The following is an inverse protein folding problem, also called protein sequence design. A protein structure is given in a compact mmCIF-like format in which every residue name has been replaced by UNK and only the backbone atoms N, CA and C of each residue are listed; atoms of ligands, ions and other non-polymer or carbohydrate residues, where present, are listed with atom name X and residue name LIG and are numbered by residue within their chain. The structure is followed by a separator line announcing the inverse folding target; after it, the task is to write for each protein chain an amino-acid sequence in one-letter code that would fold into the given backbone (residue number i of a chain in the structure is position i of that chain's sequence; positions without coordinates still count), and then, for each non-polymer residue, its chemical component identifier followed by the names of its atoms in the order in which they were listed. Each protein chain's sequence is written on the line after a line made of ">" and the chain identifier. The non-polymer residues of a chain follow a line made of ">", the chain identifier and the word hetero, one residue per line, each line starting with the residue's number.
data_IF_609844391990
#
_entry.id   IF_609844391990
#
_cell.length_a   1.000
_cell.length_b   1.000
_cell.length_c   1.000
_cell.angle_alpha   90.00
_cell.angle_beta   90.00
_cell.angle_gamma   90.00
#
_symmetry.space_group_name_H-M   'P 1'
#
loop_
_entity.id
_entity.type
_entity.pdbx_description
1 polymer ?
#
# COMPACT_ATOMS: atom_id res chain seq x y z
N UNK A 1 13.97 41.26 14.50
CA UNK A 1 14.22 39.52 14.23
C UNK A 1 12.22 39.48 14.33
N UNK A 2 12.42 38.78 12.71
CA UNK A 2 11.14 38.33 12.43
C UNK A 2 10.74 36.93 12.25
N UNK A 3 10.35 36.29 13.54
CA UNK A 3 10.37 34.73 13.24
C UNK A 3 9.80 34.17 12.02
N UNK A 4 10.46 32.90 11.65
CA UNK A 4 10.16 32.41 10.59
C UNK A 4 9.00 32.15 10.27
N UNK A 5 7.77 31.97 9.00
CA UNK A 5 6.70 31.50 8.93
C UNK A 5 6.13 30.10 9.09
N UNK A 6 5.87 29.30 9.77
CA UNK A 6 5.50 28.47 9.57
C UNK A 6 4.69 27.81 8.30
N UNK A 7 6.01 27.51 7.50
CA UNK A 7 5.32 26.10 6.31
C UNK A 7 3.75 25.76 6.89
N UNK A 8 3.15 25.77 6.81
CA UNK A 8 1.77 24.50 6.71
C UNK A 8 1.95 23.97 5.99
N UNK A 9 2.80 22.85 5.70
CA UNK A 9 2.91 21.45 5.23
C UNK A 9 1.52 21.05 4.31
N UNK A 10 1.22 21.16 2.98
CA UNK A 10 0.00 20.75 2.72
C UNK A 10 0.03 19.15 2.88
N UNK A 11 -1.55 18.82 3.35
CA UNK A 11 -1.84 17.21 3.70
C UNK A 11 -0.86 16.52 2.57
N UNK A 12 -0.78 15.10 2.36
CA UNK A 12 0.13 14.54 1.74
C UNK A 12 -1.10 13.85 0.91
N UNK A 13 -0.52 13.85 0.00
CA UNK A 13 -2.16 13.24 -1.00
C UNK A 13 -2.50 11.90 -0.95
N UNK A 14 -1.23 10.92 -0.24
CA UNK A 14 -1.86 9.90 0.19
C UNK A 14 -3.17 9.41 0.83
N UNK A 15 -3.11 10.59 2.06
CA UNK A 15 -4.22 10.43 2.91
C UNK A 15 -5.35 10.03 2.54
N UNK A 16 -5.40 11.12 1.56
CA UNK A 16 -7.13 11.03 0.42
C UNK A 16 -7.00 9.45 0.12
N UNK A 17 -6.21 8.98 -0.52
CA UNK A 17 -6.16 7.76 -1.40
C UNK A 17 -6.35 6.63 -0.11
N UNK A 18 -5.60 6.73 1.05
CA UNK A 18 -6.09 5.75 2.54
C UNK A 18 -7.18 5.69 3.09
N UNK A 19 -7.56 7.34 3.39
CA UNK A 19 -8.97 7.35 3.81
C UNK A 19 -10.01 6.72 2.76
N UNK A 20 -10.31 6.69 1.38
CA UNK A 20 -11.30 6.24 0.64
C UNK A 20 -11.24 4.65 0.94
N UNK A 21 -9.58 4.09 0.87
CA UNK A 21 -9.63 2.45 0.90
C UNK A 21 -10.18 2.23 1.99
N UNK A 22 -9.91 2.73 3.39
CA UNK A 22 -10.27 2.44 4.61
C UNK A 22 -11.69 2.05 4.86
N UNK A 23 -12.50 3.37 3.84
CA UNK A 23 -14.14 3.02 3.90
C UNK A 23 -14.69 2.03 2.89
N UNK A 24 -14.01 2.17 2.08
CA UNK A 24 -14.73 0.86 1.19
C UNK A 24 -13.79 -0.49 1.95
N UNK A 25 -12.81 -0.66 2.51
CA UNK A 25 -12.56 -1.80 2.83
C UNK A 25 -13.65 -2.26 4.18
N UNK A 26 -14.04 -1.38 4.73
CA UNK A 26 -14.97 -1.53 6.21
C UNK A 26 -16.18 -1.85 5.31
N UNK A 27 -16.81 -1.54 4.39
CA UNK A 27 -17.91 -1.46 3.46
C UNK A 27 -18.05 -2.70 2.93
N UNK A 28 -17.02 -3.36 2.68
CA UNK A 28 -16.76 -4.46 1.65
C UNK A 28 -17.03 -6.19 2.51
N UNK A 29 -18.07 -6.83 1.77
CA UNK A 29 -19.03 -8.14 2.53
C UNK A 29 -17.15 -9.05 3.00
N UNK A 30 -16.67 -9.08 1.44
CA UNK A 30 -15.37 -10.29 1.55
C UNK A 30 -14.16 -9.85 2.15
N UNK A 31 -13.47 -8.53 3.07
CA UNK A 31 -12.79 -8.42 3.52
C UNK A 31 -13.12 -8.08 5.15
N UNK A 32 -12.01 -8.62 5.94
CA UNK A 32 -11.94 -8.08 7.28
C UNK A 32 -11.28 -7.02 7.87
N UNK A 33 -10.49 -6.70 6.95
CA UNK A 33 -9.83 -5.25 7.19
C UNK A 33 -8.48 -5.11 6.34
N UNK A 34 -7.62 -4.23 6.77
CA UNK A 34 -6.36 -3.64 6.18
C UNK A 34 -5.32 -3.21 7.47
N UNK A 35 -4.14 -3.64 7.02
CA UNK A 35 -2.67 -3.84 7.58
C UNK A 35 -2.04 -2.93 7.08
N UNK A 36 -1.76 -1.22 7.30
CA UNK A 36 -0.62 -0.60 6.45
C UNK A 36 0.92 -1.05 7.36
N UNK A 37 1.35 -0.91 6.47
CA UNK A 37 2.95 -0.72 6.37
C UNK A 37 3.78 0.34 6.05
N UNK A 38 5.16 -0.19 5.78
CA UNK A 38 6.24 1.10 5.20
C UNK A 38 6.52 2.13 5.88
N UNK A 39 6.68 3.57 5.45
CA UNK A 39 6.71 4.66 6.46
C UNK A 39 5.48 4.90 6.98
N UNK A 40 4.75 4.93 5.99
CA UNK A 40 3.23 5.45 6.87
C UNK A 40 2.71 4.85 7.98
N UNK A 41 3.19 3.23 8.25
CA UNK A 41 3.54 2.71 9.86
C UNK A 41 4.15 2.97 10.51
N UNK A 42 5.36 3.45 10.04
CA UNK A 42 6.49 3.83 10.75
C UNK A 42 6.43 5.60 11.08
N UNK A 43 5.37 6.12 10.58
CA UNK A 43 5.16 7.22 11.06
C UNK A 43 6.12 8.00 10.24
N UNK A 44 6.57 8.40 9.50
CA UNK A 44 7.85 8.63 8.89
C UNK A 44 7.43 9.07 7.21
N UNK A 45 5.94 9.50 6.67
CA UNK A 45 6.21 9.52 5.17
C UNK A 45 6.45 10.43 4.68
N UNK A 46 7.07 10.85 3.72
CA UNK A 46 6.68 12.21 2.92
C UNK A 46 6.27 12.10 1.36
N UNK A 47 6.07 12.89 0.28
CA UNK A 47 5.19 13.31 -0.30
C UNK A 47 5.60 12.04 -1.82
N UNK A 48 6.61 11.57 -1.43
CA UNK A 48 6.84 10.25 -2.13
C UNK A 48 6.90 8.91 -1.92
N UNK A 49 6.27 8.82 -0.65
CA UNK A 49 6.31 7.79 -0.10
C UNK A 49 4.99 7.14 -0.69
N UNK A 50 5.17 5.59 -1.01
CA UNK A 50 4.18 4.88 -1.62
C UNK A 50 3.28 4.24 0.23
N UNK A 51 1.98 3.85 -0.93
CA UNK A 51 1.45 3.13 0.66
C UNK A 51 1.45 1.53 -0.10
N UNK A 52 1.77 1.11 1.38
CA UNK A 52 1.67 -0.16 1.22
C UNK A 52 0.54 -1.29 2.48
N UNK A 53 -0.44 -1.82 1.93
CA UNK A 53 -0.89 -2.20 2.89
C UNK A 53 -1.36 -4.10 2.30
N UNK A 54 -1.52 -4.83 4.01
CA UNK A 54 -1.83 -6.00 3.36
C UNK A 54 -3.33 -5.89 3.46
N UNK A 55 -4.40 -6.86 2.73
CA UNK A 55 -5.49 -6.50 2.83
C UNK A 55 -6.15 -7.89 3.14
N UNK A 56 -6.58 -8.04 4.44
CA UNK A 56 -7.06 -9.09 5.24
C UNK A 56 -8.10 -9.42 4.15
N UNK A 57 -8.40 -10.90 3.71
CA UNK A 57 -9.69 -11.30 3.15
C UNK A 57 -10.28 -12.28 3.87
N UNK A 58 -12.00 -12.04 3.99
CA UNK A 58 -12.58 -12.97 4.85
C UNK A 58 -12.16 -14.58 3.85
N UNK A 59 -12.10 -15.10 5.64
CA UNK A 59 -11.83 -16.89 5.43
C UNK A 59 -13.13 -17.50 4.24
N UNK A 60 -12.37 -17.92 3.27
CA UNK A 60 -13.41 -18.55 2.03
C UNK A 60 -13.62 -17.64 0.80
N UNK A 61 -13.56 -16.69 1.07
CA UNK A 61 -13.56 -15.52 -0.08
C UNK A 61 -12.83 -14.85 -0.84
N UNK A 62 -11.64 -15.68 -0.96
CA UNK A 62 -10.70 -15.55 -1.44
C UNK A 62 -10.76 -14.96 -3.50
N UNK A 63 -11.11 -16.02 -3.80
CA UNK A 63 -11.78 -16.03 -4.91
C UNK A 63 -12.49 -14.87 -5.42
N UNK A 64 -13.38 -14.18 -4.45
CA UNK A 64 -14.42 -13.04 -4.95
C UNK A 64 -13.24 -11.69 -4.63
N UNK A 65 -12.87 -11.79 -3.72
CA UNK A 65 -12.08 -11.08 -3.25
C UNK A 65 -10.88 -10.33 -4.95
N UNK A 66 -10.31 -11.83 -5.12
CA UNK A 66 -9.14 -11.35 -6.76
C UNK A 66 -10.07 -10.97 -7.42
N UNK A 67 -11.81 -11.82 -7.67
CA UNK A 67 -12.31 -10.59 -9.11
C UNK A 67 -12.75 -9.42 -8.60
N UNK A 68 -12.75 -9.15 -7.59
CA UNK A 68 -13.49 -7.68 -6.98
C UNK A 68 -11.88 -6.99 -7.24
N UNK A 69 -10.80 -6.91 -6.92
CA UNK A 69 -9.82 -6.62 -6.30
C UNK A 69 -9.68 -5.17 -7.20
N UNK A 70 -10.17 -4.55 -8.18
CA UNK A 70 -9.96 -3.69 -8.96
C UNK A 70 -10.84 -2.49 -8.45
N UNK A 71 -11.81 -2.83 -7.50
CA UNK A 71 -12.57 -1.85 -6.74
C UNK A 71 -12.13 -1.55 -5.67
N UNK A 72 -10.62 -1.39 -4.98
CA UNK A 72 -9.98 -1.14 -4.29
C UNK A 72 -9.23 0.19 -4.90
N UNK A 73 -9.53 0.24 -6.29
CA UNK A 73 -9.09 1.75 -6.73
C UNK A 73 -9.90 2.64 -6.31
N UNK A 74 -9.95 2.52 -5.63
CA UNK A 74 -11.36 4.04 -4.99
C UNK A 74 -11.16 5.46 -5.38
N UNK A 75 -9.84 6.13 -5.80
CA UNK A 75 -9.55 6.97 -6.51
C UNK A 75 -9.13 7.05 -7.56
N UNK A 76 -9.16 5.74 -8.70
CA UNK A 76 -9.09 6.01 -9.87
C UNK A 76 -7.83 5.47 -10.07
N UNK A 77 -7.52 4.73 -11.46
CA UNK A 77 -6.30 3.66 -11.97
C UNK A 77 -5.38 4.68 -12.90
N UNK A 78 -4.42 4.94 -13.47
CA UNK A 78 -4.26 5.32 -14.57
C UNK A 78 -3.29 3.62 -14.99
N UNK A 79 -2.83 3.20 -14.48
CA UNK A 79 -2.04 1.61 -14.91
C UNK A 79 -2.14 1.32 -13.12
N UNK A 80 -2.72 0.03 -13.82
CA UNK A 80 -2.27 -0.93 -12.55
C UNK A 80 -1.53 -2.14 -13.25
N UNK A 81 -1.36 -3.51 -12.01
CA UNK A 81 -0.81 -4.72 -12.85
C UNK A 81 -1.12 -5.59 -11.36
N UNK A 82 -1.03 -6.92 -11.52
CA UNK A 82 -1.60 -8.03 -10.81
C UNK A 82 -0.24 -9.04 -10.89
N UNK A 83 -0.16 -9.67 -9.41
CA UNK A 83 0.53 -11.00 -9.27
C UNK A 83 0.09 -12.30 -8.00
N UNK A 84 -0.13 -13.17 -8.75
CA UNK A 84 -0.54 -14.12 -7.91
C UNK A 84 1.08 -14.70 -7.01
N UNK A 85 0.82 -14.77 -5.76
CA UNK A 85 2.24 -15.22 -4.82
C UNK A 85 2.00 -16.67 -4.63
N UNK A 86 0.75 -17.09 -4.27
CA UNK A 86 -0.01 -18.08 -3.86
C UNK A 86 -1.82 -18.57 -3.83
N UNK A 87 -1.83 -18.89 -5.29
CA UNK A 87 -3.16 -19.44 -5.68
C UNK A 87 -4.29 -19.50 -5.00
N UNK A 88 -5.06 -18.78 -4.82
CA UNK A 88 -6.19 -18.62 -4.15
C UNK A 88 -6.45 -18.56 -2.65
N UNK A 89 -4.76 -17.75 -2.37
CA UNK A 89 -4.48 -17.65 -1.10
C UNK A 89 -3.93 -16.07 -0.72
N UNK A 90 -3.25 -15.96 -1.99
CA UNK A 90 -2.39 -14.47 -1.86
C UNK A 90 -1.78 -14.36 -2.99
N UNK A 91 -2.30 -12.15 -3.28
CA UNK A 91 -1.57 -11.64 -4.90
C UNK A 91 -1.59 -10.05 -4.15
N UNK A 92 -0.89 -9.93 -5.15
CA UNK A 92 -0.33 -8.22 -5.04
C UNK A 92 -1.31 -7.97 -6.13
N UNK A 93 -2.28 -6.38 -5.83
CA UNK A 93 -2.52 -6.08 -6.56
C UNK A 93 -2.28 -4.44 -6.38
N UNK A 94 -1.44 -3.82 -7.37
CA UNK A 94 -0.44 -2.59 -7.16
C UNK A 94 -1.20 -1.80 -8.19
N UNK A 95 -1.20 0.01 -8.13
CA UNK A 95 -2.02 0.83 -9.06
C UNK A 95 -0.81 2.07 -8.69
N UNK A 96 -1.55 3.20 -9.43
CA UNK A 96 -0.92 4.68 -9.93
C UNK A 96 -2.09 5.23 -10.06
N UNK A 97 -2.48 6.14 -8.68
CA UNK A 97 -3.72 7.22 -9.18
C UNK A 97 -2.88 8.56 -10.35
N UNK A 98 -4.49 8.75 -10.75
CA UNK A 98 -3.80 10.06 -11.28
C UNK A 98 -3.15 11.51 -10.97
N UNK A 99 -2.72 11.45 -9.27
CA UNK A 99 -2.30 12.26 -8.95
C UNK A 99 -1.18 11.63 -8.28
N UNK A 100 -0.51 10.61 -9.34
CA UNK A 100 0.80 9.77 -9.12
C UNK A 100 1.01 8.93 -7.39
N UNK A 101 -0.57 8.76 -6.96
CA UNK A 101 0.27 8.32 -5.50
C UNK A 101 0.53 6.28 -5.72
N UNK A 102 1.48 5.71 -5.37
CA UNK A 102 1.46 4.64 -5.68
C UNK A 102 0.80 3.78 -4.62
N UNK A 103 0.21 2.91 -4.93
CA UNK A 103 -0.44 1.73 -3.71
C UNK A 103 -0.22 0.20 -4.36
N UNK A 104 0.05 -0.21 -3.32
CA UNK A 104 0.41 -2.06 -3.03
C UNK A 104 -0.43 -2.39 -1.68
N UNK A 105 -1.54 -3.41 -2.76
CA UNK A 105 -2.17 -3.81 -1.36
C UNK A 105 -1.96 -5.57 -2.00
N UNK A 106 -1.18 -6.31 -0.85
CA UNK A 106 -1.01 -7.44 -0.50
C UNK A 106 -2.72 -8.10 -0.60
N UNK A 107 -3.28 -8.89 -1.25
CA UNK A 107 -4.58 -9.48 -1.03
C UNK A 107 -4.13 -10.67 0.08
N UNK A 108 -4.57 -11.05 1.34
CA UNK A 108 -3.76 -12.35 2.35
C UNK A 108 -4.94 -12.83 2.65
N UNK A 109 -5.49 -14.10 2.02
CA UNK A 109 -6.22 -15.26 2.86
C UNK A 109 -5.78 -15.31 4.20
N UNK A 110 -6.13 -15.92 5.42
CA UNK A 110 -6.05 -15.96 7.04
C UNK A 110 -4.69 -17.14 6.78
N UNK A 111 -4.99 -18.09 5.68
CA UNK A 111 -4.26 -19.44 5.78
C UNK A 111 -2.91 -19.17 4.76
N UNK A 112 -2.80 -17.44 4.09
CA UNK A 112 -1.71 -17.57 3.21
C UNK A 112 -0.40 -17.39 4.03
N UNK A 113 0.10 -17.62 5.18
CA UNK A 113 0.85 -17.88 5.68
C UNK A 113 1.76 -16.39 5.71
N UNK A 114 1.08 -15.17 5.60
CA UNK A 114 1.98 -13.75 5.27
C UNK A 114 2.37 -13.44 6.63
N UNK A 115 3.56 -12.92 6.78
CA UNK A 115 4.32 -12.42 7.83
C UNK A 115 4.30 -11.13 7.79
N UNK A 116 3.87 -10.58 9.08
CA UNK A 116 3.90 -8.99 9.24
C UNK A 116 5.11 -8.49 9.40
N UNK A 117 5.79 -7.29 8.55
CA UNK A 117 7.33 -6.79 8.93
C UNK A 117 6.94 -5.22 10.23
N UNK A 118 7.20 -5.43 11.32
CA UNK A 118 7.55 -4.43 11.99
C UNK A 118 7.87 -3.31 11.48
N UNK A 119 7.59 -1.80 11.84
CA UNK A 119 6.17 -1.68 12.35
C UNK A 119 4.95 -1.79 11.48
N UNK A 120 3.79 -2.48 12.41
CA UNK A 120 3.33 -2.05 11.40
C UNK A 120 1.93 -1.77 12.04
N UNK A 121 0.74 -0.87 11.31
CA UNK A 121 -0.77 -0.38 11.86
C UNK A 121 -1.89 -0.78 10.98
N UNK A 122 -2.59 -1.36 11.86
CA UNK A 122 -4.79 -1.79 11.53
C UNK A 122 -5.00 -0.95 11.41
N UNK A 123 -5.34 -0.22 9.88
CA UNK A 123 -5.95 0.67 9.84
C UNK A 123 -7.78 0.29 9.43
N UNK A 124 -8.19 -1.03 9.35
CA UNK A 124 -9.66 -0.76 8.69
C UNK A 124 -9.77 -2.23 9.56
N UNK A 125 -10.83 -2.02 10.11
CA UNK A 125 -11.59 -3.90 10.49
C UNK A 125 -11.28 -4.09 11.92
N UNK A 126 -11.05 -4.85 12.58
CA UNK A 126 -11.30 -5.24 14.21
C UNK A 126 -9.55 -4.76 14.19
N UNK A 127 -9.18 -4.06 15.77
CA UNK A 127 -7.90 -3.67 15.99
C UNK A 127 -7.16 -5.32 16.26
N UNK A 128 -7.66 -6.24 16.39
CA UNK A 128 -7.15 -7.35 16.76
C UNK A 128 -6.76 -8.06 15.59
N UNK A 129 -6.83 -7.74 14.66
CA UNK A 129 -6.95 -8.40 13.32
C UNK A 129 -5.38 -9.09 12.83
N UNK A 130 -4.16 -7.57 13.66
CA UNK A 130 -3.08 -8.43 13.58
C UNK A 130 -2.39 -9.39 13.98
N UNK A 131 -3.00 -9.76 14.95
CA UNK A 131 -2.89 -10.94 15.80
C UNK A 131 -3.07 -12.62 15.23
N UNK A 132 -3.94 -11.69 13.99
CA UNK A 132 -3.67 -13.18 13.37
C UNK A 132 -2.44 -13.59 12.00
N UNK A 133 -1.51 -12.75 12.37
CA UNK A 133 -0.07 -12.77 11.69
C UNK A 133 0.89 -13.04 12.33
N UNK A 134 1.82 -13.77 11.88
CA UNK A 134 3.17 -13.87 12.32
C UNK A 134 4.11 -12.74 12.30
N UNK A 135 4.52 -12.07 13.13
CA UNK A 135 5.09 -10.87 13.15
C UNK A 135 6.78 -10.99 12.91
N UNK A 136 7.53 -10.70 12.15
CA UNK A 136 8.78 -10.77 11.55
C UNK A 136 9.08 -9.59 11.95
N UNK A 137 10.83 -9.19 12.51
CA UNK A 137 11.65 -8.01 12.35
C UNK A 137 11.79 -7.38 10.73
N UNK A 138 11.56 -6.15 10.38
CA UNK A 138 11.64 -5.31 9.13
C UNK A 138 12.63 -6.10 8.23
N UNK A 139 12.20 -6.63 6.92
CA UNK A 139 13.12 -6.84 6.14
C UNK A 139 14.28 -5.92 5.83
N UNK A 140 15.91 -5.99 5.80
CA UNK A 140 16.89 -5.38 5.48
C UNK A 140 16.92 -5.52 3.88
N UNK A 141 16.58 -4.50 3.28
CA UNK A 141 17.18 -4.55 1.58
C UNK A 141 17.86 -5.67 0.83
N UNK A 142 19.05 -5.65 1.27
CA UNK A 142 20.19 -6.57 1.16
C UNK A 142 20.22 -8.03 1.27
N UNK A 143 18.96 -8.13 2.53
CA UNK A 143 18.58 -10.07 2.06
C UNK A 143 17.79 -10.64 1.15
N UNK A 144 16.90 -9.42 0.64
CA UNK A 144 16.11 -9.79 -0.74
C UNK A 144 17.26 -10.26 -1.77
N UNK A 145 16.89 -11.51 -2.16
CA UNK A 145 17.69 -12.51 -2.80
C UNK A 145 17.76 -11.55 -4.78
N UNK A 146 18.89 -12.10 -4.92
CA UNK A 146 19.36 -11.33 -6.45
C UNK A 146 17.81 -11.74 -7.65
N UNK A 147 17.00 -13.30 -7.75
CA UNK A 147 15.98 -13.50 -7.99
C UNK A 147 14.51 -12.87 -8.04
N UNK A 148 14.96 -11.72 -8.17
CA UNK A 148 13.53 -11.40 -8.64
C UNK A 148 12.62 -11.03 -10.05
N UNK A 149 11.87 -11.79 -9.59
CA UNK A 149 10.82 -12.06 -10.96
C UNK A 149 10.84 -10.87 -11.80
N UNK A 150 10.96 -10.91 -13.37
CA UNK A 150 11.12 -9.41 -13.88
C UNK A 150 9.82 -8.44 -13.93
N UNK A 151 8.66 -9.01 -13.48
CA UNK A 151 7.42 -8.24 -13.22
C UNK A 151 7.98 -7.23 -11.91
N UNK A 152 8.35 -7.49 -11.07
CA UNK A 152 8.64 -6.88 -9.89
C UNK A 152 9.68 -6.24 -9.74
N UNK A 153 10.98 -6.41 -10.72
CA UNK A 153 12.14 -5.50 -11.40
C UNK A 153 11.55 -4.54 -12.12
N UNK A 154 10.21 -4.61 -12.87
CA UNK A 154 9.89 -3.74 -14.03
C UNK A 154 8.84 -2.75 -12.76
N UNK A 155 8.59 -3.34 -12.14
CA UNK A 155 8.05 -2.47 -10.73
C UNK A 155 8.73 -1.54 -10.41
N UNK A 156 9.98 -2.36 -9.59
CA UNK A 156 10.79 -1.21 -8.82
C UNK A 156 11.57 -0.05 -9.87
N UNK A 157 11.68 -0.46 -11.37
CA UNK A 157 12.50 0.59 -11.95
C UNK A 157 10.62 1.71 -12.04
N UNK A 158 9.44 1.16 -12.31
CA UNK A 158 8.23 2.01 -12.40
C UNK A 158 8.25 3.02 -11.59
N UNK A 159 8.48 2.59 -10.19
CA UNK A 159 8.33 3.32 -8.60
C UNK A 159 8.99 4.35 -8.71
N UNK A 160 10.39 3.53 -8.90
CA UNK A 160 11.74 5.05 -9.10
C UNK A 160 11.39 5.57 -10.19
N UNK A 161 11.33 5.88 -11.43
CA UNK A 161 10.44 7.33 -12.18
C UNK A 161 9.20 8.03 -11.47
N UNK A 162 8.22 7.28 -10.85
CA UNK A 162 7.51 7.85 -10.43
C UNK A 162 8.15 9.10 -9.22
N UNK A 163 8.56 8.77 -8.57
CA UNK A 163 9.44 9.34 -7.34
C UNK A 163 10.08 9.94 -7.77
N UNK A 164 10.75 9.89 -8.77
CA UNK A 164 11.88 11.30 -9.28
C UNK A 164 10.84 12.44 -10.27
N UNK A 165 10.17 11.46 -10.82
CA UNK A 165 8.98 12.82 -11.42
C UNK A 165 7.99 13.84 -10.33
N UNK A 166 7.45 12.86 -9.49
CA UNK A 166 6.95 13.38 -8.78
C UNK A 166 7.57 14.19 -7.59
N UNK A 167 8.81 14.29 -7.29
CA UNK A 167 9.89 15.20 -6.91
C UNK A 167 10.16 16.31 -7.35
N UNK A 168 10.38 16.16 -8.66
CA UNK A 168 10.13 17.64 -9.87
C UNK A 168 8.84 18.54 -9.28
N UNK A 169 7.78 17.69 -9.68
CA UNK A 169 6.71 18.25 -9.68
C UNK A 169 6.79 19.45 -7.96
N UNK A 170 6.79 18.58 -7.34
CA UNK A 170 6.62 19.52 -5.47
C UNK A 170 7.71 20.62 -5.91
N UNK A 171 9.11 20.34 -6.46
CA UNK A 171 10.24 21.72 -6.17
C UNK A 171 9.52 22.47 -7.62
N UNK A 172 9.06 22.47 -8.06
CA UNK A 172 8.77 23.25 -9.53
C UNK A 172 7.44 24.80 -8.71
N UNK A 173 7.86 25.46 -8.23
CA UNK A 173 7.00 26.77 -7.83
C UNK A 173 6.04 26.60 -8.52
N UNK A 174 4.46 26.89 -8.33
CA UNK A 174 3.34 27.34 -8.85
C UNK A 174 3.65 28.66 -9.34
N UNK A 175 4.06 28.50 -11.09
CA UNK A 175 3.77 29.58 -11.74
C UNK A 175 2.19 30.19 -12.11
#
# INVERSE_FOLDING_TARGET
>A
MTAPASRTSSPLRQLATLAALIEHINASSWLDGAILLGSFAQGTPDAASDLDLIVCVRDGRFAEAWQERTALQVTGAIVWWDHHLIPGQMGTHKWVTDDLVLVECLLAAPASGVRLASPYRVVAGDPELADRFTVRPPIQRHEMGTDVHPVERAYDQLKEVIRTHRQRLLQTPNQ
#
